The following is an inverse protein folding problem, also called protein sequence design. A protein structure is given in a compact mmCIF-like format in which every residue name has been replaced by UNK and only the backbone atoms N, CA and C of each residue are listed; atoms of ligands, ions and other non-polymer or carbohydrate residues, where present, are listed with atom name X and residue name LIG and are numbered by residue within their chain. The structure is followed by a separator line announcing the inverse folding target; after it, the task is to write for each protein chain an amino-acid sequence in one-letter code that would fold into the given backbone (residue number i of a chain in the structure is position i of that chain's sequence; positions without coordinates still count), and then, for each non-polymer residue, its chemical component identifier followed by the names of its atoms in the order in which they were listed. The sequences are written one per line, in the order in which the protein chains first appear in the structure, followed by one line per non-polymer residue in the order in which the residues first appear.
data_IF_179727550398
#
_entry.id   IF_179727550398
#
_cell.length_a   1.000
_cell.length_b   1.000
_cell.length_c   1.000
_cell.angle_alpha   90.00
_cell.angle_beta   90.00
_cell.angle_gamma   90.00
#
_symmetry.space_group_name_H-M   'P 1'
#
loop_
_entity.id
_entity.type
_entity.pdbx_description
1 polymer ?
#
# COMPACT_ATOMS: atom_id res chain seq x y z
N UNK A 1 7.35 -61.57 -32.20
CA UNK A 1 6.90 -61.16 -31.23
C UNK A 1 5.56 -60.25 -31.81
N UNK A 2 4.43 -60.10 -31.28
CA UNK A 2 3.13 -59.09 -31.33
C UNK A 2 3.15 -58.07 -30.81
N UNK A 3 3.57 -57.03 -32.07
CA UNK A 3 3.34 -55.22 -30.75
C UNK A 3 1.95 -54.80 -31.30
N UNK A 4 1.13 -54.94 -29.87
CA UNK A 4 -0.31 -54.15 -29.63
C UNK A 4 0.09 -52.92 -29.91
N UNK A 5 -0.64 -52.02 -31.04
CA UNK A 5 -0.71 -50.32 -30.92
C UNK A 5 -2.40 -50.32 -29.52
N UNK A 6 -1.89 -49.73 -28.68
CA UNK A 6 -3.26 -49.31 -27.70
C UNK A 6 -3.54 -47.49 -27.86
N UNK A 7 -4.35 -47.18 -28.90
CA UNK A 7 -4.81 -45.97 -28.92
C UNK A 7 -5.79 -45.47 -28.17
N UNK A 8 -5.16 -44.57 -26.76
CA UNK A 8 -6.21 -44.14 -25.55
C UNK A 8 -6.70 -42.84 -26.42
N UNK A 9 -7.67 -42.45 -26.73
CA UNK A 9 -8.55 -41.43 -26.91
C UNK A 9 -8.97 -40.97 -25.89
N UNK A 10 -8.27 -39.53 -25.44
CA UNK A 10 -8.81 -38.56 -24.03
C UNK A 10 -9.48 -37.58 -24.99
N UNK A 11 -11.12 -37.86 -25.05
CA UNK A 11 -11.99 -36.41 -25.66
C UNK A 11 -11.95 -35.60 -24.42
N UNK A 12 -11.24 -34.60 -24.62
CA UNK A 12 -11.01 -33.33 -23.33
C UNK A 12 -12.37 -32.99 -24.09
N UNK A 13 -13.83 -32.51 -23.72
CA UNK A 13 -14.52 -31.24 -23.54
C UNK A 13 -14.34 -30.17 -23.00
N UNK A 14 -13.49 -29.12 -23.54
CA UNK A 14 -14.01 -27.92 -23.13
C UNK A 14 -14.78 -27.36 -23.21
N UNK A 15 -15.02 -27.13 -21.87
CA UNK A 15 -16.61 -26.27 -21.61
C UNK A 15 -16.14 -25.08 -21.15
N UNK A 16 -16.37 -24.52 -22.45
CA UNK A 16 -16.46 -22.67 -22.25
C UNK A 16 -17.89 -22.03 -21.38
N UNK A 17 -17.08 -21.80 -20.14
CA UNK A 17 -17.63 -21.31 -19.62
C UNK A 17 -17.80 -19.82 -20.14
N UNK A 18 -18.86 -18.77 -19.57
CA UNK A 18 -18.47 -17.85 -19.81
C UNK A 18 -18.05 -16.57 -18.88
N UNK A 19 -17.26 -16.21 -19.58
CA UNK A 19 -16.85 -15.19 -18.92
C UNK A 19 -17.91 -14.22 -18.67
N UNK A 20 -18.67 -13.74 -17.35
CA UNK A 20 -19.59 -13.00 -17.14
C UNK A 20 -18.13 -12.03 -16.64
N UNK A 21 -18.43 -10.60 -17.47
CA UNK A 21 -17.75 -9.56 -17.64
C UNK A 21 -18.48 -8.74 -16.50
N UNK A 22 -17.86 -8.67 -15.39
CA UNK A 22 -18.46 -7.93 -14.15
C UNK A 22 -18.29 -6.39 -14.63
N UNK A 23 -19.60 -6.02 -15.33
CA UNK A 23 -19.69 -4.38 -15.71
C UNK A 23 -19.29 -3.56 -14.06
N UNK A 24 -18.22 -3.06 -14.03
CA UNK A 24 -17.78 -2.25 -13.11
C UNK A 24 -19.25 -1.24 -13.02
N UNK A 25 -19.89 -0.82 -12.01
CA UNK A 25 -21.02 -0.53 -11.29
C UNK A 25 -20.02 1.03 -11.49
N UNK A 26 -20.44 1.54 -11.94
CA UNK A 26 -20.35 3.40 -11.29
C UNK A 26 -20.36 3.84 -9.63
N UNK A 27 -18.96 3.73 -9.35
CA UNK A 27 -19.52 4.01 -7.98
C UNK A 27 -19.97 4.92 -7.86
N UNK A 28 -21.93 4.79 -6.81
CA UNK A 28 -22.45 6.29 -6.14
C UNK A 28 -21.62 7.28 -5.88
N UNK A 29 -21.72 8.72 -6.38
CA UNK A 29 -20.99 9.79 -6.25
C UNK A 29 -21.29 9.76 -4.95
N UNK A 30 -20.47 10.19 -3.95
CA UNK A 30 -19.99 10.55 -2.58
C UNK A 30 -21.10 11.87 -2.74
N UNK A 31 -21.94 11.27 -1.54
CA UNK A 31 -22.80 12.89 -1.25
C UNK A 31 -22.02 13.54 -0.21
N UNK A 32 -21.37 15.00 -0.58
CA UNK A 32 -20.80 16.14 0.06
C UNK A 32 -21.69 16.47 1.24
N UNK A 33 -22.67 15.84 2.10
CA UNK A 33 -23.28 16.46 3.01
C UNK A 33 -23.26 14.93 4.15
N UNK A 34 -22.62 13.64 3.96
CA UNK A 34 -22.69 12.76 4.65
C UNK A 34 -21.55 12.48 5.10
N UNK A 35 -21.98 12.26 6.39
CA UNK A 35 -20.75 11.88 7.78
C UNK A 35 -20.43 10.48 6.92
N UNK A 36 -19.60 10.18 6.90
CA UNK A 36 -18.37 9.40 6.68
C UNK A 36 -17.65 8.44 8.08
N UNK A 37 -17.59 7.31 7.96
CA UNK A 37 -17.42 6.71 9.25
C UNK A 37 -16.79 5.15 9.20
N UNK A 38 -15.42 5.00 9.80
CA UNK A 38 -14.58 3.52 9.53
C UNK A 38 -14.04 3.72 8.17
N UNK A 39 -14.53 4.27 7.16
CA UNK A 39 -13.82 4.00 5.71
C UNK A 39 -14.11 4.44 4.84
N UNK A 40 -13.76 4.69 3.67
CA UNK A 40 -14.57 5.10 2.12
C UNK A 40 -13.97 4.40 1.06
N UNK A 41 -14.77 4.25 0.27
CA UNK A 41 -14.08 3.88 -1.54
C UNK A 41 -14.03 5.28 -1.97
N UNK A 42 -13.03 4.84 -3.25
CA UNK A 42 -12.37 6.16 -4.33
C UNK A 42 -11.64 5.39 -5.44
N UNK A 43 -12.56 4.87 -6.18
CA UNK A 43 -12.24 4.94 -7.76
C UNK A 43 -11.96 3.00 -7.34
N UNK A 44 -12.95 2.81 -6.36
CA UNK A 44 -13.29 1.10 -6.38
C UNK A 44 -11.18 1.11 -5.27
N UNK A 45 -11.08 1.52 -4.87
CA UNK A 45 -9.85 1.52 -3.58
C UNK A 45 -10.97 1.76 -1.93
N UNK A 46 -10.57 1.12 -1.35
CA UNK A 46 -11.20 1.19 0.29
C UNK A 46 -9.77 1.55 0.99
N UNK A 47 -10.28 3.00 1.63
CA UNK A 47 -9.10 3.53 2.45
C UNK A 47 -10.28 3.22 4.16
N UNK A 48 -9.40 3.06 5.28
CA UNK A 48 -10.02 2.90 6.35
C UNK A 48 -9.75 4.57 6.99
N UNK A 49 -10.63 4.99 7.58
CA UNK A 49 -10.71 5.78 8.71
C UNK A 49 -10.56 6.10 9.62
N UNK A 50 -9.56 7.00 10.58
CA UNK A 50 -9.72 6.80 11.73
C UNK A 50 -11.34 7.53 12.48
N UNK A 51 -11.04 7.02 13.62
CA UNK A 51 -12.36 6.80 14.91
C UNK A 51 -12.78 8.06 14.48
N UNK A 52 -14.41 8.57 14.42
CA UNK A 52 -14.80 9.98 14.16
C UNK A 52 -15.76 10.06 12.84
N UNK A 53 -16.48 11.02 12.59
CA UNK A 53 -17.10 11.86 12.04
C UNK A 53 -16.33 12.26 10.87
N UNK A 54 -16.07 11.95 9.72
CA UNK A 54 -15.70 12.59 8.37
C UNK A 54 -16.51 13.44 7.56
N UNK A 55 -16.20 14.29 7.25
CA UNK A 55 -17.09 15.56 5.97
C UNK A 55 -16.08 15.36 4.71
N UNK A 56 -16.54 14.75 3.34
CA UNK A 56 -16.18 15.27 2.19
C UNK A 56 -15.83 16.51 2.08
N UNK A 57 -14.73 17.24 1.82
CA UNK A 57 -14.90 18.92 2.04
C UNK A 57 -13.88 19.40 0.15
N UNK A 58 -13.42 18.73 0.07
CA UNK A 58 -12.60 18.44 -1.82
C UNK A 58 -12.15 17.37 -2.34
N UNK A 59 -13.08 17.10 -3.80
CA UNK A 59 -12.85 16.66 -4.66
C UNK A 59 -11.90 17.01 -5.95
N UNK A 60 -10.94 16.92 -6.25
CA UNK A 60 -10.58 17.14 -7.61
C UNK A 60 -9.65 15.48 -8.13
N UNK A 61 -9.69 16.14 -9.66
CA UNK A 61 -9.51 15.07 -10.31
C UNK A 61 -7.94 16.19 -11.14
N UNK A 62 -6.75 15.62 -11.09
CA UNK A 62 -5.74 16.54 -11.72
C UNK A 62 -4.84 15.99 -12.02
N UNK A 63 -3.16 16.43 -12.46
CA UNK A 63 -1.97 15.63 -12.92
C UNK A 63 -0.88 15.97 -12.61
N UNK A 64 -0.25 15.83 -11.27
CA UNK A 64 0.60 16.30 -10.71
C UNK A 64 2.08 16.18 -11.48
N UNK A 65 3.29 16.99 -11.37
CA UNK A 65 4.09 17.21 -11.84
C UNK A 65 4.89 15.42 -12.47
N UNK A 66 5.14 15.08 -13.20
CA UNK A 66 5.73 13.87 -13.20
C UNK A 66 4.65 12.46 -13.91
N UNK A 67 3.70 13.19 -13.95
CA UNK A 67 2.87 12.65 -15.05
C UNK A 67 2.34 12.93 -16.52
N UNK A 68 2.29 11.66 -17.60
CA UNK A 68 2.45 12.19 -18.90
C UNK A 68 1.00 12.36 -19.45
N UNK A 69 -0.27 11.86 -18.34
CA UNK A 69 -1.41 11.92 -18.95
C UNK A 69 -2.51 12.61 -17.76
N UNK A 70 -3.30 13.71 -18.27
CA UNK A 70 -4.35 14.37 -17.79
C UNK A 70 -5.01 13.92 -16.77
N UNK A 71 -5.39 14.35 -15.99
CA UNK A 71 -6.32 13.92 -15.31
C UNK A 71 -5.81 12.16 -14.11
N UNK A 72 -4.89 12.06 -13.85
CA UNK A 72 -4.03 11.23 -13.37
C UNK A 72 -4.05 10.72 -12.03
N UNK A 73 -4.77 12.00 -11.54
CA UNK A 73 -4.76 11.28 -9.54
C UNK A 73 -6.33 12.13 -9.42
N UNK A 74 -6.96 11.28 -8.76
CA UNK A 74 -8.77 11.41 -8.29
C UNK A 74 -7.74 12.11 -6.26
N UNK A 75 -7.80 12.93 -5.89
CA UNK A 75 -7.67 13.37 -4.58
C UNK A 75 -9.27 13.87 -4.02
N UNK A 76 -9.49 13.17 -2.73
CA UNK A 76 -10.52 13.37 -2.03
C UNK A 76 -9.63 14.18 -0.56
N UNK A 77 -10.60 14.82 -0.12
CA UNK A 77 -10.16 15.98 0.92
C UNK A 77 -11.45 15.45 1.95
N UNK A 78 -11.15 15.28 3.48
CA UNK A 78 -12.31 14.49 4.25
C UNK A 78 -11.66 15.53 5.40
N UNK A 79 -12.36 16.37 5.96
CA UNK A 79 -12.35 16.71 7.48
C UNK A 79 -13.01 16.25 8.56
N UNK A 80 -12.64 16.11 9.93
CA UNK A 80 -13.20 15.72 10.91
C UNK A 80 -12.69 17.35 11.64
N UNK A 81 -14.44 17.65 12.38
CA UNK A 81 -14.92 18.65 13.04
C UNK A 81 -14.98 18.48 14.42
N UNK A 82 -14.37 19.25 15.75
CA UNK A 82 -14.74 19.55 16.59
C UNK A 82 -14.87 20.80 17.23
N UNK A 83 -15.93 21.20 17.84
CA UNK A 83 -16.39 22.57 18.64
C UNK A 83 -15.71 23.93 17.40
N UNK A 84 -16.29 23.69 15.97
CA UNK A 84 -15.92 24.12 15.11
C UNK A 84 -14.74 24.34 14.63
N UNK A 85 -13.98 24.16 14.94
CA UNK A 85 -12.82 23.68 14.25
C UNK A 85 -12.11 22.53 13.50
N UNK A 86 -11.77 22.34 12.34
CA UNK A 86 -11.35 21.25 12.24
C UNK A 86 -9.97 20.86 12.73
N UNK A 87 -10.04 19.23 13.93
CA UNK A 87 -9.47 18.82 14.55
C UNK A 87 -8.19 17.51 13.90
N UNK A 88 -9.25 17.02 12.66
CA UNK A 88 -8.45 16.16 11.79
C UNK A 88 -8.85 15.98 10.33
N UNK A 89 -7.73 16.04 9.26
CA UNK A 89 -8.08 15.84 8.09
C UNK A 89 -7.22 14.74 7.43
N UNK A 90 -8.29 14.03 6.50
CA UNK A 90 -7.43 12.51 5.18
C UNK A 90 -7.51 13.18 3.90
N UNK A 91 -6.40 13.04 3.59
CA UNK A 91 -5.65 13.74 2.07
C UNK A 91 -6.09 12.46 1.36
N UNK A 92 -6.76 11.81 0.58
CA UNK A 92 -6.37 11.04 -0.17
C UNK A 92 -6.48 10.81 -1.43
N UNK A 93 -5.36 10.10 -2.19
CA UNK A 93 -4.77 10.27 -3.58
C UNK A 93 -5.15 8.92 -4.02
N UNK A 94 -5.92 8.34 -5.08
CA UNK A 94 -5.65 7.49 -5.78
C UNK A 94 -5.13 7.93 -7.81
N UNK A 95 -4.93 6.46 -7.92
CA UNK A 95 -4.68 6.67 -9.59
C UNK A 95 -6.13 6.44 -9.93
N UNK A 96 -6.23 7.74 -11.35
CA UNK A 96 -7.69 8.04 -11.79
C UNK A 96 -7.54 6.34 -12.83
N UNK A 97 -9.04 5.51 -13.00
CA UNK A 97 -9.17 4.97 -13.85
C UNK A 97 -8.46 4.97 -15.26
N UNK A 98 -7.92 4.17 -15.48
CA UNK A 98 -6.49 4.02 -16.72
C UNK A 98 -5.09 5.05 -17.09
N UNK A 99 -5.18 5.71 -15.70
CA UNK A 99 -3.50 6.79 -15.30
C UNK A 99 -2.72 5.41 -15.25
N UNK A 100 -1.73 5.96 -15.32
CA UNK A 100 -0.49 5.30 -14.88
C UNK A 100 -0.09 5.21 -13.66
N UNK A 101 -0.21 3.70 -12.82
CA UNK A 101 -0.17 3.75 -11.13
C UNK A 101 1.60 3.75 -10.95
N UNK A 102 2.80 3.74 -11.97
CA UNK A 102 4.19 3.76 -11.71
C UNK A 102 4.47 5.19 -11.03
N UNK A 103 3.69 5.35 -9.45
CA UNK A 103 3.80 6.17 -8.46
C UNK A 103 5.16 6.23 -8.03
N UNK A 104 5.49 5.09 -7.91
CA UNK A 104 7.36 4.66 -7.80
C UNK A 104 6.85 5.32 -5.70
N UNK A 105 8.10 5.06 -4.74
CA UNK A 105 8.37 5.06 -3.78
C UNK A 105 8.41 6.98 -3.57
N UNK A 106 7.15 6.90 -2.04
CA UNK A 106 7.13 8.58 -2.10
C UNK A 106 8.62 9.46 -1.66
N UNK A 107 9.46 10.45 -1.98
CA UNK A 107 10.46 10.68 -2.29
C UNK A 107 10.44 11.39 -0.18
N UNK A 108 9.23 11.71 0.32
CA UNK A 108 9.64 11.40 1.78
C UNK A 108 9.72 10.11 2.65
N UNK A 109 9.63 9.29 1.65
CA UNK A 109 10.18 7.85 2.33
C UNK A 109 11.46 7.43 2.40
N UNK A 110 12.60 8.76 1.65
CA UNK A 110 14.05 8.48 1.34
C UNK A 110 14.32 9.54 2.34
N UNK A 111 13.37 10.38 2.90
CA UNK A 111 14.23 11.28 3.79
C UNK A 111 14.99 10.74 5.60
N UNK A 112 15.88 11.07 6.12
CA UNK A 112 16.29 10.68 7.27
C UNK A 112 15.80 12.24 8.59
N UNK A 113 15.11 12.47 7.66
CA UNK A 113 14.99 14.10 8.71
C UNK A 113 13.73 14.31 9.40
N UNK A 114 12.75 13.01 8.74
CA UNK A 114 11.77 13.06 9.76
C UNK A 114 11.67 12.22 10.81
N UNK A 115 10.50 11.89 11.41
CA UNK A 115 10.09 11.39 12.73
C UNK A 115 9.97 9.86 12.68
N UNK A 116 9.78 9.53 11.43
CA UNK A 116 10.16 8.24 10.54
C UNK A 116 9.32 8.38 9.44
N UNK A 117 10.26 7.61 8.64
CA UNK A 117 10.22 7.41 6.91
C UNK A 117 11.17 6.01 6.94
N UNK A 118 9.93 5.21 6.17
CA UNK A 118 10.59 3.54 6.11
C UNK A 118 10.04 3.34 4.84
N UNK A 119 10.37 2.35 4.30
CA UNK A 119 9.86 1.54 3.08
C UNK A 119 9.29 0.12 3.58
N UNK A 120 8.71 -0.51 3.52
CA UNK A 120 8.44 -2.13 3.78
C UNK A 120 8.68 -2.99 2.23
N UNK A 121 8.57 -2.54 1.41
CA UNK A 121 8.75 -3.17 -0.18
C UNK A 121 8.96 -2.00 -0.95
N UNK A 122 10.00 -2.27 -2.02
CA UNK A 122 9.89 -1.41 -3.49
C UNK A 122 10.40 -2.29 -4.45
N UNK A 123 10.02 -2.43 -5.43
CA UNK A 123 10.48 -3.04 -6.37
C UNK A 123 10.18 -2.10 -7.93
N UNK A 124 10.68 -2.64 -9.18
CA UNK A 124 10.15 -1.66 -10.49
C UNK A 124 8.80 -1.85 -10.80
N UNK A 125 8.16 -2.84 -9.80
CA UNK A 125 6.65 -2.24 -10.79
C UNK A 125 5.33 -2.12 -9.02
N UNK A 126 5.92 -2.70 -7.93
CA UNK A 126 5.50 -2.13 -6.84
C UNK A 126 5.86 -1.76 -5.42
N UNK A 127 5.08 -1.24 -4.53
CA UNK A 127 5.83 -0.42 -3.22
C UNK A 127 5.11 -0.03 -2.34
N UNK A 128 5.78 -0.16 -1.51
CA UNK A 128 4.83 -0.01 -0.08
C UNK A 128 5.70 1.34 1.27
N UNK A 129 5.57 2.29 1.46
CA UNK A 129 5.98 3.17 1.90
C UNK A 129 5.27 4.17 2.91
N UNK A 130 6.18 4.50 3.93
CA UNK A 130 5.09 5.33 4.97
C UNK A 130 5.89 6.48 5.93
N UNK A 131 5.60 7.35 6.06
CA UNK A 131 5.92 8.34 6.76
C UNK A 131 4.94 9.06 7.46
N UNK A 132 6.02 9.64 8.74
CA UNK A 132 5.98 10.20 9.70
C UNK A 132 5.82 12.34 9.48
N UNK A 133 5.35 12.97 9.79
CA UNK A 133 6.01 14.35 9.33
C UNK A 133 4.85 15.89 10.31
N UNK A 134 5.67 16.47 10.52
CA UNK A 134 4.84 17.64 11.16
C UNK A 134 4.82 19.21 9.93
N UNK A 135 3.01 18.88 9.22
CA UNK A 135 2.90 19.86 7.98
C UNK A 135 2.61 21.23 8.51
N UNK A 136 3.23 22.18 7.93
CA UNK A 136 2.24 23.28 8.14
C UNK A 136 0.92 23.58 7.20
N UNK A 137 -0.10 23.26 7.59
CA UNK A 137 -1.38 23.56 7.01
C UNK A 137 -1.85 24.59 6.54
N UNK A 138 -2.47 25.39 4.79
CA UNK A 138 -2.25 26.21 4.62
C UNK A 138 -1.09 27.44 3.83
N UNK A 139 0.20 26.84 4.04
CA UNK A 139 1.19 27.58 3.58
C UNK A 139 1.68 26.54 2.70
N UNK A 140 2.54 26.90 1.43
CA UNK A 140 3.47 26.41 0.65
C UNK A 140 3.23 26.30 -0.93
N UNK A 141 4.43 25.57 -1.87
CA UNK A 141 4.39 25.64 -3.32
C UNK A 141 3.36 24.54 -3.91
N UNK A 142 3.40 23.45 -2.95
CA UNK A 142 2.30 22.35 -3.40
C UNK A 142 1.03 21.80 -2.75
N UNK A 143 0.06 22.94 -2.52
CA UNK A 143 -1.03 22.26 -1.95
C UNK A 143 -2.13 21.58 -2.58
N UNK A 144 -2.47 20.36 -2.34
CA UNK A 144 -3.38 19.35 -2.93
C UNK A 144 -4.98 20.37 -3.67
N UNK A 145 -5.04 20.26 -4.89
CA UNK A 145 -6.56 20.83 -5.03
C UNK A 145 -7.76 20.69 -3.96
N UNK A 146 -7.82 19.39 -3.83
CA UNK A 146 -9.09 18.96 -2.86
C UNK A 146 -8.54 19.34 -1.79
N UNK A 147 -7.63 19.71 -0.95
CA UNK A 147 -7.25 20.48 0.08
C UNK A 147 -7.34 21.90 0.25
N UNK A 148 -7.01 21.94 -0.83
CA UNK A 148 -7.38 23.89 -1.47
C UNK A 148 -9.07 24.05 -1.34
N UNK A 149 -9.86 22.97 -1.88
CA UNK A 149 -11.21 23.02 -1.82
C UNK A 149 -11.81 23.10 0.12
N UNK A 150 -11.07 22.63 0.43
CA UNK A 150 -11.59 22.29 1.80
C UNK A 150 -10.85 23.17 2.74
N UNK A 151 -10.46 24.21 2.07
CA UNK A 151 -9.45 25.30 2.81
C UNK A 151 -10.99 26.13 2.47
N UNK A 152 -11.14 26.44 1.52
CA UNK A 152 -12.05 27.37 0.56
C UNK A 152 -13.24 27.19 1.53
N UNK A 153 -13.50 25.85 1.89
CA UNK A 153 -14.74 25.79 2.46
C UNK A 153 -15.28 25.68 4.16
N UNK A 154 -14.06 25.41 4.58
CA UNK A 154 -13.96 25.73 6.12
C UNK A 154 -14.11 27.51 6.26
N UNK A 155 -13.71 28.38 5.30
CA UNK A 155 -13.29 29.98 5.35
C UNK A 155 -14.70 30.31 5.01
N UNK A 156 -15.50 29.49 4.19
CA UNK A 156 -17.03 29.73 3.52
C UNK A 156 -17.67 29.96 5.21
N UNK A 157 -17.66 28.14 5.78
CA UNK A 157 -18.15 27.88 7.08
C UNK A 157 -17.87 28.76 8.50
N UNK A 158 -16.95 29.43 8.49
CA UNK A 158 -16.12 29.74 9.53
C UNK A 158 -15.59 29.10 10.38
N UNK A 159 -15.03 27.50 9.78
CA UNK A 159 -14.15 26.63 10.87
C UNK A 159 -12.93 27.13 11.04
N UNK A 160 -12.35 26.84 12.52
CA UNK A 160 -11.07 27.20 12.72
C UNK A 160 -9.87 26.22 11.75
N UNK A 161 -9.17 26.34 11.04
CA UNK A 161 -8.53 25.54 10.34
C UNK A 161 -6.64 25.87 11.42
N UNK A 162 -6.36 24.68 11.97
CA UNK A 162 -5.16 24.51 12.51
C UNK A 162 -4.12 25.24 11.37
N UNK A 163 -2.54 25.40 11.89
CA UNK A 163 -1.92 26.03 11.41
C UNK A 163 -0.49 24.30 11.39
N UNK A 164 -0.58 23.78 12.11
CA UNK A 164 0.42 23.01 12.35
C UNK A 164 -0.10 21.46 13.00
N UNK A 165 0.17 20.30 11.87
CA UNK A 165 -0.40 19.36 12.02
C UNK A 165 0.51 18.62 12.01
N UNK A 166 0.31 17.35 12.91
CA UNK A 166 1.21 15.65 12.76
C UNK A 166 0.78 14.84 11.91
N UNK A 167 1.17 14.72 10.72
CA UNK A 167 0.53 13.82 9.80
C UNK A 167 1.40 12.22 9.75
N UNK A 168 0.56 11.19 9.48
CA UNK A 168 1.07 10.05 8.95
C UNK A 168 0.65 9.91 7.62
N UNK A 169 1.73 9.47 6.75
CA UNK A 169 1.48 9.12 5.75
C UNK A 169 1.87 7.97 4.95
N UNK A 170 0.81 7.35 3.87
CA UNK A 170 1.50 5.77 3.70
C UNK A 170 0.95 6.04 2.05
N UNK A 171 1.93 5.27 1.38
CA UNK A 171 1.88 4.57 -0.17
C UNK A 171 2.35 3.47 -0.59
N UNK A 172 0.61 3.31 -1.30
CA UNK A 172 0.94 1.84 -1.66
C UNK A 172 0.88 1.43 -3.28
N UNK A 173 1.81 1.44 -3.99
CA UNK A 173 1.65 0.74 -5.54
C UNK A 173 2.04 -0.37 -5.68
N UNK A 174 1.46 -0.59 -6.87
CA UNK A 174 0.98 -1.86 -8.13
C UNK A 174 1.13 -1.65 -9.31
N UNK A 175 1.30 -2.73 -10.54
CA UNK A 175 1.48 -1.96 -11.59
C UNK A 175 0.15 -1.70 -12.12
N UNK A 176 -1.11 -2.39 -11.54
CA UNK A 176 -2.49 -1.66 -11.87
C UNK A 176 -3.21 -0.69 -11.16
N UNK A 177 -2.45 -0.45 -9.97
CA UNK A 177 -3.23 0.69 -9.48
C UNK A 177 -2.26 1.48 -8.10
N UNK A 178 -2.66 2.73 -7.61
CA UNK A 178 -1.66 3.08 -6.61
C UNK A 178 -2.52 3.84 -5.72
N UNK A 179 -2.41 3.89 -4.47
CA UNK A 179 -2.61 5.07 -3.21
C UNK A 179 -1.93 5.52 -2.47
N UNK A 180 -2.11 6.89 -2.11
CA UNK A 180 -1.69 7.63 -1.42
C UNK A 180 -2.55 8.25 -0.25
N UNK A 181 -2.29 7.69 1.25
CA UNK A 181 -3.02 8.47 1.98
C UNK A 181 -2.48 9.07 3.02
N UNK A 182 -3.10 10.54 3.13
CA UNK A 182 -2.42 11.22 4.21
C UNK A 182 -3.06 11.53 5.79
N UNK A 183 -3.27 11.01 7.06
CA UNK A 183 -4.00 11.11 8.06
C UNK A 183 -2.93 12.50 8.93
N UNK A 184 -3.85 13.79 9.00
CA UNK A 184 -3.24 14.02 9.81
C UNK A 184 -4.19 15.16 11.14
N UNK A 185 -3.61 15.36 12.37
CA UNK A 185 -4.10 15.73 13.63
C UNK A 185 -4.18 17.17 13.84
N UNK A 186 -4.34 17.87 14.42
CA UNK A 186 -4.42 19.39 15.06
C UNK A 186 -3.59 19.11 16.34
N UNK A 187 -2.74 19.91 16.85
CA UNK A 187 -2.18 20.16 17.96
C UNK A 187 -3.24 20.95 18.52
N UNK A 188 -3.05 21.35 19.51
CA UNK A 188 -4.01 22.45 20.11
C UNK A 188 -3.52 23.93 20.19
N UNK A 189 -4.00 25.10 20.14
CA UNK A 189 -3.35 26.35 19.97
C UNK A 189 -1.88 26.42 21.01
N UNK A 190 -2.09 25.69 22.42
CA UNK A 190 -1.16 25.68 22.94
C UNK A 190 -0.01 24.39 23.34
N UNK A 191 -0.52 23.55 22.55
CA UNK A 191 0.50 22.22 22.83
C UNK A 191 0.61 21.74 21.09
N UNK A 192 1.98 21.32 21.08
CA UNK A 192 2.41 20.98 19.30
C UNK A 192 1.74 19.81 19.39
N UNK A 193 1.33 19.58 18.13
CA UNK A 193 0.44 17.94 17.59
C UNK A 193 1.78 16.75 17.91
N UNK A 194 0.84 15.76 18.05
CA UNK A 194 1.74 14.53 18.43
C UNK A 194 1.63 13.87 17.52
N UNK A 195 2.73 13.27 16.87
CA UNK A 195 2.89 12.09 16.01
C UNK A 195 2.29 10.66 16.75
N UNK A 196 2.06 9.95 15.89
CA UNK A 196 2.18 9.20 15.86
C UNK A 196 2.85 7.65 16.38
N UNK A 197 2.84 7.23 17.45
CA UNK A 197 3.49 6.05 17.14
C UNK A 197 4.02 4.83 16.28
N UNK A 198 5.23 3.82 16.35
CA UNK A 198 5.28 2.96 15.35
C UNK A 198 4.14 2.17 15.57
N UNK A 199 3.68 1.72 16.17
CA UNK A 199 2.59 0.88 16.24
C UNK A 199 1.40 1.20 15.76
N UNK A 200 1.00 2.43 16.08
CA UNK A 200 -0.07 3.30 15.20
C UNK A 200 0.20 2.69 13.99
N UNK A 201 0.87 3.34 13.53
CA UNK A 201 1.70 3.65 11.59
C UNK A 201 1.45 2.49 11.17
N UNK A 202 2.47 1.07 11.88
CA UNK A 202 2.24 -0.31 11.54
C UNK A 202 0.66 -0.54 11.14
N UNK A 203 -0.04 -0.57 12.42
CA UNK A 203 -1.39 -0.91 12.27
C UNK A 203 -2.46 -0.14 11.01
N UNK A 204 -2.19 0.92 10.81
CA UNK A 204 -2.67 1.84 9.95
C UNK A 204 -2.12 1.26 8.60
N UNK A 205 -0.75 1.16 8.22
CA UNK A 205 -0.33 0.53 7.28
C UNK A 205 -0.94 -0.96 6.63
N UNK A 206 -1.09 -1.60 7.63
CA UNK A 206 -1.55 -2.93 7.17
C UNK A 206 -3.05 -3.01 6.93
N UNK A 207 -4.02 -1.97 7.68
CA UNK A 207 -4.90 -1.76 7.15
C UNK A 207 -4.87 -1.12 5.38
N UNK A 208 -4.57 -0.37 5.44
CA UNK A 208 -4.21 0.10 4.14
C UNK A 208 -4.28 -0.65 3.17
N UNK A 209 -2.90 -1.59 2.93
CA UNK A 209 -2.19 -2.66 2.16
C UNK A 209 -3.74 -3.52 1.64
N UNK A 210 -4.42 -4.11 3.31
CA UNK A 210 -5.65 -4.58 2.95
C UNK A 210 -7.06 -3.63 2.17
N UNK A 211 -7.07 -2.50 2.18
CA UNK A 211 -8.17 -1.82 1.77
C UNK A 211 -7.48 -1.54 0.19
N UNK A 212 -6.55 -1.52 -0.05
CA UNK A 212 -6.15 -1.12 -1.50
C UNK A 212 -6.07 -2.43 -2.24
N UNK A 213 -6.19 -3.30 -1.27
CA UNK A 213 -6.53 -4.83 -2.30
C UNK A 213 -8.32 -5.00 -2.36
N UNK A 214 -8.89 -4.27 -1.84
CA UNK A 214 -10.58 -4.31 -1.38
C UNK A 214 -10.53 -5.60 -0.70
N UNK A 215 -10.20 -5.99 0.80
CA UNK A 215 -10.19 -6.25 1.26
C UNK A 215 -10.51 -6.07 3.07
N UNK A 216 -10.76 -4.90 3.03
CA UNK A 216 -11.11 -4.53 4.23
C UNK A 216 -12.52 -4.53 4.57
N UNK A 217 -12.73 -4.97 5.29
CA UNK A 217 -14.09 -5.22 6.15
C UNK A 217 -14.77 -4.34 6.65
N UNK A 218 -16.09 -4.30 6.36
CA UNK A 218 -16.74 -2.78 6.38
C UNK A 218 -16.76 -2.53 8.26
N UNK A 219 -16.88 -1.41 8.28
CA UNK A 219 -16.65 -0.74 9.42
C UNK A 219 -15.26 -0.60 10.43
N UNK A 220 -14.42 -1.20 9.65
CA UNK A 220 -12.80 -1.26 9.82
C UNK A 220 -12.45 0.16 9.85
N UNK A 221 -12.26 1.11 10.88
CA UNK A 221 -12.09 2.15 11.26
C UNK A 221 -10.05 1.83 11.62
N UNK A 222 -9.45 3.21 12.31
CA UNK A 222 -8.28 2.90 12.84
C UNK A 222 -8.50 3.80 14.24
N UNK A 223 -7.87 3.49 15.28
CA UNK A 223 -7.97 4.23 16.03
C UNK A 223 -7.41 5.83 16.20
N UNK A 224 -7.88 6.90 16.74
CA UNK A 224 -7.74 8.32 16.57
C UNK A 224 -6.24 8.18 17.63
N UNK A 225 -5.15 8.48 16.66
CA UNK A 225 -4.12 8.36 18.09
C UNK A 225 -3.84 9.48 18.40
N UNK A 226 -4.44 10.88 18.32
CA UNK A 226 -4.54 11.65 19.04
C UNK A 226 -5.66 11.81 19.72
N UNK A 227 -6.51 10.80 20.17
CA UNK A 227 -7.45 10.18 20.98
C UNK A 227 -6.42 9.50 22.47
N UNK A 228 -6.33 10.81 23.57
CA UNK A 228 -5.33 10.23 24.68
C UNK A 228 -6.50 9.13 25.81
N UNK A 229 -7.37 8.94 25.41
CA UNK A 229 -8.19 7.57 25.95
C UNK A 229 -7.41 6.13 25.62
N UNK A 230 -6.91 5.34 26.94
CA UNK A 230 -6.04 4.68 26.48
C UNK A 230 -6.98 3.36 25.83
N UNK A 231 -6.23 2.32 24.87
CA UNK A 231 -6.92 1.53 23.86
C UNK A 231 -7.51 0.40 24.84
N UNK A 232 -8.78 0.97 25.04
CA UNK A 232 -9.57 -0.66 25.94
C UNK A 232 -8.71 -1.74 25.60
N UNK A 233 -8.62 -2.18 26.72
CA UNK A 233 -7.69 -3.69 26.96
C UNK A 233 -8.29 -4.63 25.72
N UNK A 234 -7.29 -5.31 24.57
CA UNK A 234 -7.54 -5.59 23.64
C UNK A 234 -8.55 -7.01 24.63
N UNK A 235 -9.75 -6.87 24.02
CA UNK A 235 -10.74 -8.38 24.17
C UNK A 235 -9.53 -9.33 23.94
N UNK A 236 -9.54 -10.53 24.35
CA UNK A 236 -8.15 -11.90 24.22
C UNK A 236 -8.85 -12.01 22.76
N UNK A 237 -8.14 -11.38 21.87
CA UNK A 237 -8.04 -12.30 20.58
C UNK A 237 -7.33 -13.58 20.94
N UNK A 238 -7.70 -14.50 20.51
CA UNK A 238 -7.21 -15.80 20.24
C UNK A 238 -5.63 -15.77 20.31
N UNK A 239 -5.44 -16.60 21.47
CA UNK A 239 -3.90 -16.60 21.57
C UNK A 239 -3.50 -17.40 20.57
N UNK A 240 -3.53 -17.19 19.35
CA UNK A 240 -2.11 -18.17 18.57
C UNK A 240 -0.84 -18.54 19.51
N UNK A 241 -1.40 -19.67 19.41
CA UNK A 241 -0.15 -20.04 20.64
C UNK A 241 1.69 -19.97 20.90
N UNK A 242 1.89 -19.97 21.31
CA UNK A 242 4.13 -19.47 21.69
C UNK A 242 4.21 -20.39 20.61
N UNK A 243 4.65 -19.34 19.67
CA UNK A 243 5.89 -19.58 18.51
C UNK A 243 7.28 -20.05 19.14
N UNK A 244 6.93 -21.04 19.69
CA UNK A 244 7.94 -21.72 20.78
C UNK A 244 9.28 -21.66 20.06
N UNK A 245 10.29 -21.18 20.47
CA UNK A 245 11.80 -21.02 20.21
C UNK A 245 12.21 -22.66 19.74
N UNK A 246 12.18 -21.91 18.02
CA UNK A 246 12.25 -23.19 17.02
C UNK A 246 12.24 -22.63 15.92
N UNK A 247 13.50 -21.67 15.47
CA UNK A 247 13.90 -20.83 13.86
C UNK A 247 13.01 -20.41 13.33
N UNK A 248 13.15 -18.84 12.83
CA UNK A 248 12.25 -18.47 12.96
C UNK A 248 11.39 -18.90 11.28
N UNK A 249 10.20 -18.58 11.24
CA UNK A 249 9.02 -18.97 10.29
C UNK A 249 10.21 -18.88 8.63
N UNK A 250 10.81 -17.74 8.54
CA UNK A 250 11.36 -17.69 7.33
C UNK A 250 12.99 -18.65 7.03
N UNK A 251 13.65 -19.05 7.94
CA UNK A 251 14.27 -20.20 8.16
C UNK A 251 13.89 -21.02 7.37
N UNK A 252 12.50 -21.91 8.10
CA UNK A 252 11.68 -22.87 8.02
C UNK A 252 11.59 -22.96 6.32
N UNK A 253 10.80 -21.47 5.60
CA UNK A 253 10.07 -21.33 4.38
C UNK A 253 11.41 -21.58 3.40
N UNK A 254 12.74 -21.19 3.93
CA UNK A 254 13.98 -20.82 3.52
C UNK A 254 14.75 -22.76 2.83
N UNK A 255 14.09 -23.66 3.73
CA UNK A 255 14.93 -25.34 4.16
C UNK A 255 14.14 -26.16 3.36
N UNK A 256 12.66 -25.50 3.42
CA UNK A 256 11.57 -26.39 3.01
C UNK A 256 11.16 -26.01 1.26
N UNK A 257 11.25 -25.05 1.04
CA UNK A 257 11.99 -24.14 -0.58
C UNK A 257 13.46 -25.17 -0.88
N UNK A 258 14.29 -24.89 -0.49
CA UNK A 258 15.57 -25.47 -0.88
C UNK A 258 15.62 -27.31 -1.11
N UNK A 259 14.72 -28.24 -0.05
CA UNK A 259 14.70 -29.28 0.18
C UNK A 259 14.01 -29.58 -1.53
N UNK A 260 12.52 -28.72 -1.46
CA UNK A 260 11.88 -29.53 -2.89
C UNK A 260 12.55 -29.07 -4.34
N UNK A 261 13.35 -28.01 -4.08
CA UNK A 261 13.83 -28.08 -5.57
C UNK A 261 14.81 -28.36 -5.60
N UNK A 262 15.88 -28.81 -5.09
CA UNK A 262 17.44 -29.89 -5.08
C UNK A 262 16.49 -31.21 -5.05
N UNK A 263 15.74 -31.77 -4.51
CA UNK A 263 14.92 -32.48 -5.04
C UNK A 263 14.15 -33.25 -6.67
N UNK A 264 13.50 -31.55 -7.00
CA UNK A 264 12.99 -31.65 -8.46
C UNK A 264 14.47 -32.04 -9.30
N UNK A 265 15.49 -30.93 -8.77
CA UNK A 265 16.67 -31.19 -9.64
C UNK A 265 17.29 -32.60 -9.66
N UNK A 266 17.78 -33.05 -9.05
CA UNK A 266 17.99 -34.47 -8.84
C UNK A 266 17.30 -35.46 -9.79
N UNK A 267 15.96 -35.15 -9.37
CA UNK A 267 14.57 -36.59 -9.93
C UNK A 267 15.19 -36.06 -11.42
N UNK A 268 14.77 -34.69 -12.04
CA UNK A 268 15.08 -34.68 -13.26
C UNK A 268 16.23 -35.10 -14.09
N UNK A 269 17.75 -34.47 -13.00
CA UNK A 269 19.03 -34.81 -13.81
C UNK A 269 18.91 -36.73 -13.61
N UNK A 270 18.45 -36.96 -12.51
CA UNK A 270 18.98 -38.96 -12.72
C UNK A 270 17.70 -39.12 -13.60
N UNK A 271 16.45 -38.85 -14.34
CA UNK A 271 15.74 -39.17 -15.06
C UNK A 271 16.37 -38.93 -16.24
N UNK A 272 17.22 -38.11 -16.97
CA UNK A 272 17.51 -37.63 -17.98
C UNK A 272 18.92 -38.46 -18.30
N UNK A 273 19.37 -38.66 -17.20
CA UNK A 273 21.07 -39.58 -17.33
C UNK A 273 21.03 -40.85 -16.91
N UNK A 274 20.19 -41.13 -16.27
CA UNK A 274 20.20 -42.70 -15.80
C UNK A 274 20.97 -43.22 -14.45
N UNK A 275 22.33 -41.82 -14.18
CA UNK A 275 22.86 -42.47 -13.36
C UNK A 275 23.01 -41.60 -12.12
N UNK A 276 23.09 -42.02 -11.04
CA UNK A 276 23.06 -41.30 -9.23
C UNK A 276 23.71 -40.49 -9.08
N UNK A 277 25.39 -40.44 -8.86
CA UNK A 277 26.53 -40.21 -8.67
C UNK A 277 26.50 -38.88 -9.60
N UNK A 278 26.26 -38.94 -11.26
CA UNK A 278 26.05 -37.85 -12.13
C UNK A 278 24.64 -37.22 -11.94
N UNK A 279 23.97 -37.26 -11.39
CA UNK A 279 22.46 -35.91 -11.21
C UNK A 279 23.40 -35.73 -9.76
N UNK A 280 23.61 -36.40 -8.50
CA UNK A 280 23.80 -36.14 -7.45
C UNK A 280 25.09 -34.50 -7.66
N UNK A 281 26.05 -34.94 -8.39
CA UNK A 281 27.06 -33.96 -8.55
C UNK A 281 26.72 -32.65 -9.55
N UNK A 282 25.97 -32.82 -10.46
CA UNK A 282 25.03 -31.54 -11.28
C UNK A 282 24.27 -31.31 -10.23
N UNK A 283 23.34 -31.82 -9.43
CA UNK A 283 22.43 -30.75 -8.09
C UNK A 283 23.14 -30.38 -7.25
N UNK A 284 24.06 -31.05 -6.70
CA UNK A 284 25.00 -29.80 -5.84
C UNK A 284 25.86 -28.36 -6.83
N UNK A 285 26.28 -28.92 -7.89
CA UNK A 285 26.93 -27.84 -9.29
C UNK A 285 25.92 -26.93 -8.86
N UNK A 286 24.36 -26.86 -9.48
CA UNK A 286 23.21 -26.05 -9.78
C UNK A 286 23.12 -25.21 -8.04
N UNK A 287 22.96 -26.32 -7.16
CA UNK A 287 22.67 -25.66 -5.41
C UNK A 287 23.89 -24.14 -5.08
N UNK A 288 25.30 -24.76 -5.77
CA UNK A 288 25.93 -23.46 -5.44
C UNK A 288 26.65 -22.44 -6.10
N UNK A 289 25.81 -22.73 -7.74
CA UNK A 289 25.91 -21.74 -8.36
C UNK A 289 24.85 -21.04 -8.54
N UNK A 290 23.55 -21.19 -8.52
CA UNK A 290 22.41 -20.72 -8.62
C UNK A 290 22.54 -19.29 -7.97
N UNK A 291 22.42 -19.24 -7.09
CA UNK A 291 22.82 -17.88 -6.13
C UNK A 291 23.37 -17.16 -6.86
N UNK A 292 25.05 -16.91 -7.37
CA UNK A 292 25.42 -16.38 -8.39
C UNK A 292 24.90 -15.76 -9.98
N UNK A 293 24.35 -16.86 -9.99
CA UNK A 293 23.54 -16.22 -11.27
C UNK A 293 22.57 -15.87 -11.33
N UNK A 294 21.53 -16.04 -10.46
CA UNK A 294 20.52 -15.37 -9.48
C UNK A 294 21.25 -14.00 -9.60
N UNK A 295 22.19 -13.52 -8.34
CA UNK A 295 22.89 -11.84 -8.95
C UNK A 295 23.54 -11.63 -9.79
N UNK A 296 23.85 -12.08 -10.66
CA UNK A 296 23.94 -11.71 -11.68
C UNK A 296 22.56 -11.35 -13.08
N UNK A 297 21.77 -12.16 -12.61
CA UNK A 297 20.68 -11.78 -13.09
C UNK A 297 20.04 -10.38 -12.77
N UNK A 298 19.84 -10.39 -11.64
CA UNK A 298 19.52 -9.00 -10.66
C UNK A 298 20.76 -7.81 -11.57
N UNK A 299 21.79 -8.16 -11.18
CA UNK A 299 22.85 -6.81 -11.68
C UNK A 299 22.16 -6.67 -13.11
N UNK A 300 22.02 -7.22 -13.61
CA UNK A 300 21.88 -7.25 -15.43
C UNK A 300 20.60 -6.47 -15.28
N UNK A 301 19.81 -6.66 -14.88
CA UNK A 301 18.62 -6.20 -14.85
C UNK A 301 18.69 -4.25 -14.12
N UNK A 302 19.29 -4.62 -12.99
CA UNK A 302 18.92 -3.19 -12.59
C UNK A 302 20.22 -2.06 -13.67
N UNK A 303 21.25 -2.52 -14.26
CA UNK A 303 21.88 -1.95 -15.41
C UNK A 303 21.23 -1.92 -17.05
N UNK A 304 20.09 -2.86 -17.00
CA UNK A 304 19.74 -2.83 -18.72
C UNK A 304 17.98 -3.18 -18.50
N UNK A 305 17.59 -3.26 -17.15
CA UNK A 305 16.34 -4.04 -17.30
C UNK A 305 15.36 -2.74 -16.95
N UNK A 306 14.89 -2.02 -16.49
CA UNK A 306 13.60 -1.25 -16.72
C UNK A 306 13.44 0.43 -16.53
N UNK A 307 12.64 1.06 -17.14
CA UNK A 307 12.63 2.17 -17.18
C UNK A 307 12.30 2.33 -15.76
N UNK A 308 12.90 3.68 -15.63
CA UNK A 308 13.17 4.09 -13.92
C UNK A 308 12.21 4.72 -13.14
N UNK A 309 12.02 3.74 -12.32
CA UNK A 309 10.70 4.00 -11.70
C UNK A 309 10.41 5.35 -11.27
N UNK A 310 9.62 6.54 -11.72
CA UNK A 310 9.41 7.81 -11.58
C UNK A 310 9.00 7.71 -10.12
N UNK A 311 10.18 8.49 -9.20
CA UNK A 311 9.83 8.92 -7.99
C UNK A 311 8.82 10.45 -7.87
N UNK A 312 7.44 9.98 -8.00
CA UNK A 312 6.53 11.07 -7.82
C UNK A 312 6.13 12.07 -7.26
N UNK A 313 6.43 13.47 -6.40
CA UNK A 313 6.01 13.83 -5.74
C UNK A 313 4.62 14.11 -5.93
N UNK A 314 3.65 13.83 -4.63
CA UNK A 314 2.37 14.46 -4.91
C UNK A 314 2.13 15.47 -3.41
N UNK A 315 1.27 16.53 -4.22
CA UNK A 315 1.09 17.40 -3.48
C UNK A 315 0.34 17.32 -2.00
N UNK A 316 0.11 17.71 -1.25
CA UNK A 316 0.10 17.57 0.03
C UNK A 316 -1.10 18.47 0.70
N UNK A 317 -0.84 18.47 2.09
CA UNK A 317 -1.28 19.59 2.66
C UNK A 317 -0.67 20.67 3.00
N UNK A 318 0.48 20.50 2.68
CA UNK A 318 1.58 21.45 3.20
C UNK A 318 2.81 20.58 2.67
N UNK A 319 4.22 21.47 3.24
CA UNK A 319 5.45 21.27 3.18
C UNK A 319 5.66 19.89 4.25
N UNK A 320 6.34 18.74 3.43
CA UNK A 320 6.61 17.71 5.10
C UNK A 320 7.94 18.43 5.72
N UNK A 321 7.83 18.62 6.78
CA UNK A 321 8.81 19.28 7.92
C UNK A 321 9.40 18.30 9.13
N UNK A 322 10.48 18.49 9.42
CA UNK A 322 10.91 17.91 10.69
C UNK A 322 10.37 18.59 11.91
N UNK A 323 10.16 18.00 13.19
CA UNK A 323 9.30 18.32 14.18
C UNK A 323 9.76 19.72 14.58
#
# INVERSE_FOLDING_TARGET
MRVRSLLFGAACALALLPLAAAVAADAPLLDPNSLLSGGVTVDGKQVPLPEGDWRLTGRAIHSPAGFDKPGAVTSLSLVRLRDGAVDATALIQVASPGADPLWGKAPACERSDLPLARVRYASDHDGSCAWVSVVAGAEGETLDPAWTQSLGEAQRQGWRVPERWAAAAFRVTDPRDAVQVRYAFAGSPDTPPVTPDEGWVNSAWDQIERGFRNRLATGTGLPDWASTTPPAAPTPAAVEGPEGGGWSRAVWKTITFRGIVTTLDFSTNYWVIGDAVAAAGLSAFAFVIGPFVYIGHELAWERFGGPVVRSVDLPGLGADGAS
#
